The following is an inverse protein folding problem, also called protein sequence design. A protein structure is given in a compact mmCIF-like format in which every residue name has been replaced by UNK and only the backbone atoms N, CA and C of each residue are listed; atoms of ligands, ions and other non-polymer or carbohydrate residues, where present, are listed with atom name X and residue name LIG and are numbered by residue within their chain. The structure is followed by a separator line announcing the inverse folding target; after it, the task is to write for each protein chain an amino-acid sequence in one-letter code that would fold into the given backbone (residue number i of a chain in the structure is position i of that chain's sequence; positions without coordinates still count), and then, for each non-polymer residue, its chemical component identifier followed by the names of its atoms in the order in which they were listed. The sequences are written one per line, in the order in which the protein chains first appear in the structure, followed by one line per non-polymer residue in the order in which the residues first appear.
data_IF_152257944011
#
_entry.id   IF_152257944011
#
_cell.length_a   1.000
_cell.length_b   1.000
_cell.length_c   1.000
_cell.angle_alpha   90.00
_cell.angle_beta   90.00
_cell.angle_gamma   90.00
#
_symmetry.space_group_name_H-M   'P 1'
#
loop_
_entity.id
_entity.type
_entity.pdbx_description
1 polymer ?
#
# COMPACT_ATOMS: atom_id res chain seq x y z
N UNK A 1 6.06 -12.29 -32.37
CA UNK A 1 5.96 -12.91 -30.68
C UNK A 1 6.35 -11.61 -29.51
N UNK A 2 6.95 -10.57 -30.03
CA UNK A 2 7.64 -9.76 -29.13
C UNK A 2 6.71 -8.86 -28.34
N UNK A 3 5.27 -8.39 -28.82
CA UNK A 3 4.30 -7.69 -28.03
C UNK A 3 3.64 -8.33 -27.04
N UNK A 4 3.78 -9.30 -27.00
CA UNK A 4 3.10 -10.32 -26.14
C UNK A 4 4.27 -9.92 -24.65
N UNK A 5 5.08 -10.74 -24.64
CA UNK A 5 6.31 -10.43 -23.83
C UNK A 5 6.59 -8.73 -23.33
N UNK A 6 6.26 -7.82 -24.13
CA UNK A 6 6.46 -6.68 -24.28
C UNK A 6 5.03 -6.09 -23.03
N UNK A 7 4.08 -6.47 -23.33
CA UNK A 7 2.75 -6.20 -22.73
C UNK A 7 3.11 -7.22 -20.91
N UNK A 8 3.62 -8.17 -20.79
CA UNK A 8 3.62 -8.97 -19.76
C UNK A 8 4.84 -8.36 -18.62
N UNK A 9 5.43 -7.32 -19.51
CA UNK A 9 6.79 -7.19 -18.73
C UNK A 9 6.43 -5.76 -18.12
N UNK A 10 5.68 -5.05 -18.53
CA UNK A 10 4.86 -3.68 -18.23
C UNK A 10 3.89 -3.66 -17.48
N UNK A 11 3.15 -4.72 -17.33
CA UNK A 11 2.48 -5.58 -16.46
C UNK A 11 2.81 -5.50 -14.90
N UNK A 12 3.86 -6.70 -15.06
CA UNK A 12 4.64 -6.82 -13.99
C UNK A 12 5.28 -5.31 -13.52
N UNK A 13 6.15 -4.80 -14.25
CA UNK A 13 6.67 -3.47 -13.75
C UNK A 13 5.26 -2.01 -13.12
N UNK A 14 4.34 -2.61 -13.15
CA UNK A 14 3.36 -1.48 -12.78
C UNK A 14 3.01 -2.59 -11.65
N UNK A 15 2.71 -3.75 -11.23
CA UNK A 15 2.62 -4.48 -9.87
C UNK A 15 3.70 -4.10 -9.21
N UNK A 16 5.08 -3.73 -9.72
CA UNK A 16 6.07 -3.96 -8.95
C UNK A 16 5.74 -2.35 -7.71
N UNK A 17 5.30 -1.57 -8.88
CA UNK A 17 5.40 -0.16 -8.01
C UNK A 17 4.02 0.24 -7.55
N UNK A 18 3.11 -0.47 -7.17
CA UNK A 18 1.95 -0.67 -6.60
C UNK A 18 2.53 -1.48 -5.09
N UNK A 19 3.60 -2.87 -5.03
CA UNK A 19 3.78 -3.23 -4.29
C UNK A 19 4.74 -2.44 -3.41
N UNK A 20 5.29 -1.50 -3.70
CA UNK A 20 6.63 -0.49 -3.46
C UNK A 20 5.72 0.51 -2.48
N UNK A 21 4.37 1.02 -3.17
CA UNK A 21 3.78 1.72 -2.50
C UNK A 21 2.91 1.54 -1.11
N UNK A 22 2.57 -0.12 -1.31
CA UNK A 22 1.78 -0.64 -0.12
C UNK A 22 2.84 -0.38 1.07
N UNK A 23 4.06 -1.55 0.83
CA UNK A 23 5.27 -1.16 1.63
C UNK A 23 5.49 0.13 2.53
N UNK A 24 5.71 1.14 1.74
CA UNK A 24 5.73 3.04 2.65
C UNK A 24 4.65 3.10 3.40
N UNK A 25 3.51 2.43 2.90
CA UNK A 25 2.30 2.91 3.24
C UNK A 25 1.98 2.04 4.67
N UNK A 26 2.67 0.60 5.08
CA UNK A 26 2.68 0.29 5.96
C UNK A 26 3.69 0.79 6.96
N UNK A 27 4.74 0.98 6.54
CA UNK A 27 6.21 1.87 7.14
C UNK A 27 4.92 3.27 7.95
N UNK A 28 4.54 3.67 7.04
CA UNK A 28 3.64 5.47 7.73
C UNK A 28 2.97 4.92 8.82
N UNK A 29 2.23 3.62 8.99
CA UNK A 29 1.59 3.12 10.14
C UNK A 29 2.12 2.39 11.43
N UNK A 30 3.25 2.15 11.02
CA UNK A 30 4.18 1.37 12.12
C UNK A 30 4.64 3.10 12.90
N UNK A 31 5.12 4.25 12.11
CA UNK A 31 5.17 5.44 12.40
C UNK A 31 4.06 6.21 13.17
N UNK A 32 3.10 5.42 13.19
CA UNK A 32 1.90 6.42 13.89
C UNK A 32 1.82 5.55 15.26
N UNK A 33 2.11 4.13 15.18
CA UNK A 33 2.66 3.70 16.57
C UNK A 33 3.27 3.84 17.64
N UNK A 34 4.33 4.03 16.72
CA UNK A 34 5.47 4.58 17.65
C UNK A 34 5.37 6.00 18.29
N UNK A 35 4.18 6.67 17.59
CA UNK A 35 4.05 8.23 17.58
C UNK A 35 3.08 8.21 18.99
N UNK A 36 1.56 6.88 19.03
CA UNK A 36 1.13 6.59 20.09
C UNK A 36 1.86 6.22 21.06
N UNK A 37 3.02 5.63 21.31
CA UNK A 37 3.71 5.42 22.48
C UNK A 37 4.33 5.90 23.10
N UNK A 38 4.09 7.42 22.95
CA UNK A 38 4.98 8.71 23.16
C UNK A 38 4.13 8.84 24.90
N UNK A 39 2.91 9.38 24.85
CA UNK A 39 1.86 9.35 25.99
C UNK A 39 0.50 8.78 25.50
N UNK A 40 -0.52 8.88 26.76
CA UNK A 40 -1.60 8.69 26.56
C UNK A 40 -1.98 9.51 25.73
N UNK A 41 -2.55 10.71 25.83
CA UNK A 41 -2.70 11.60 24.73
C UNK A 41 -2.21 11.49 23.42
N UNK A 42 -1.44 10.82 22.83
CA UNK A 42 -0.97 10.42 21.53
C UNK A 42 -1.45 9.16 21.07
N UNK A 43 -2.10 8.53 21.67
CA UNK A 43 -2.84 7.65 21.51
C UNK A 43 -3.76 7.64 21.07
N UNK A 44 -5.04 8.02 21.24
CA UNK A 44 -6.27 8.86 20.57
C UNK A 44 -5.61 9.12 19.09
N UNK A 45 -4.95 9.72 18.83
CA UNK A 45 -4.30 10.54 17.44
C UNK A 45 -3.82 9.54 16.99
N UNK A 46 -2.77 8.31 17.05
CA UNK A 46 -2.03 7.49 16.53
C UNK A 46 -3.13 6.67 16.07
N UNK A 47 -4.05 6.53 17.13
CA UNK A 47 -4.89 4.93 16.56
C UNK A 47 -6.18 6.10 15.29
N UNK A 48 -6.04 7.47 15.15
CA UNK A 48 -7.16 7.92 14.18
C UNK A 48 -6.52 7.84 12.82
N UNK A 49 -4.87 8.42 13.07
CA UNK A 49 -3.88 8.25 11.87
C UNK A 49 -3.96 6.74 11.36
N UNK A 50 -3.69 5.90 12.05
CA UNK A 50 -3.73 4.47 11.49
C UNK A 50 -4.82 4.15 10.92
N UNK A 51 -6.42 4.42 11.62
CA UNK A 51 -7.60 3.98 10.91
C UNK A 51 -7.68 4.67 9.53
N UNK A 52 -7.13 6.30 9.57
CA UNK A 52 -7.31 6.75 8.16
C UNK A 52 -6.26 6.09 7.07
N UNK A 53 -5.21 5.58 7.62
CA UNK A 53 -4.13 5.25 6.81
C UNK A 53 -4.50 3.87 6.41
N UNK A 54 -5.19 3.31 6.80
CA UNK A 54 -5.38 1.82 6.57
C UNK A 54 -6.56 1.49 5.51
N UNK A 55 -7.47 2.77 5.41
CA UNK A 55 -8.79 3.17 4.26
C UNK A 55 -7.95 3.47 3.44
N UNK A 56 -6.90 4.21 3.04
CA UNK A 56 -6.12 4.32 1.94
C UNK A 56 -5.49 3.04 1.53
N UNK A 57 -4.70 2.39 2.18
CA UNK A 57 -4.14 0.98 1.96
C UNK A 57 -4.82 0.16 1.35
N UNK A 58 -6.38 -0.26 1.92
CA UNK A 58 -7.17 -1.15 1.31
C UNK A 58 -7.64 -0.74 0.17
N UNK A 59 -7.81 0.17 -0.18
CA UNK A 59 -8.10 0.64 -1.37
C UNK A 59 -6.84 0.98 -2.74
N UNK A 60 -5.21 0.52 -2.16
CA UNK A 60 -4.01 0.41 -2.75
C UNK A 60 -4.43 -0.85 -3.18
N UNK A 61 -4.64 -2.04 -1.98
CA UNK A 61 -4.65 -3.16 -2.45
C UNK A 61 -5.56 -3.99 -3.17
N UNK A 62 -7.11 -2.82 -3.60
CA UNK A 62 -7.86 -3.40 -4.52
C UNK A 62 -7.55 -3.02 -5.75
N UNK A 63 -6.60 -1.47 -5.64
CA UNK A 63 -6.42 -0.97 -7.19
C UNK A 63 -5.00 -2.55 -8.01
N UNK A 64 -3.95 -3.03 -6.63
CA UNK A 64 -3.14 -4.21 -6.86
C UNK A 64 -3.90 -5.26 -7.46
N UNK A 65 -5.48 -5.36 -6.61
CA UNK A 65 -6.02 -7.04 -7.18
C UNK A 65 -6.06 -6.94 -8.77
N UNK A 66 -6.67 -5.94 -9.00
CA UNK A 66 -7.27 -5.46 -10.17
C UNK A 66 -6.18 -5.10 -11.83
N UNK A 67 -5.33 -5.03 -10.71
CA UNK A 67 -3.82 -4.82 -11.77
C UNK A 67 -3.01 -6.14 -12.05
N UNK A 68 -3.39 -7.20 -11.01
CA UNK A 68 -2.88 -8.59 -11.36
C UNK A 68 -3.61 -9.32 -11.68
N UNK A 69 -4.77 -9.39 -11.88
CA UNK A 69 -5.86 -9.80 -12.87
C UNK A 69 -5.80 -9.46 -14.16
N UNK A 70 -5.19 -8.62 -14.69
CA UNK A 70 -4.59 -8.23 -16.08
C UNK A 70 -3.80 -9.04 -16.59
N UNK A 71 -2.68 -9.18 -15.45
CA UNK A 71 -1.51 -10.35 -15.71
C UNK A 71 -1.99 -11.97 -16.36
N UNK A 72 -3.12 -12.19 -16.31
CA UNK A 72 -4.07 -13.78 -16.37
C UNK A 72 -4.19 -14.16 -17.50
#
# INVERSE_FOLDING_TARGET
MQVGTFIAVEDLDNTRVLVDRLEVQVGSMVDCIEFAERDEEAVKVGIEKVKKKLEVFMKSVDDLGEQTDRCS
#
